data_IF_307347246923
#
_entry.id   IF_307347246923
#
_cell.length_a   1.000
_cell.length_b   1.000
_cell.length_c   1.000
_cell.angle_alpha   90.00
_cell.angle_beta   90.00
_cell.angle_gamma   90.00
#
_symmetry.space_group_name_H-M   'P 1'
#
loop_
_entity.id
_entity.type
_entity.pdbx_description
1 polymer ?
#
# COMPACT_ATOMS: atom_id res chain seq x y z
N UNK A 1 25.99 -6.35 2.57
CA UNK A 1 25.13 -6.27 1.29
C UNK A 1 26.18 -7.73 -0.03
N UNK A 2 25.63 -8.05 -0.49
CA UNK A 2 26.81 -8.37 -1.88
C UNK A 2 26.01 -7.88 -2.78
N UNK A 3 26.86 -6.99 -4.11
CA UNK A 3 26.56 -5.85 -4.56
C UNK A 3 25.95 -6.44 -6.32
N UNK A 4 25.65 -7.26 -6.35
CA UNK A 4 25.32 -8.31 -7.29
C UNK A 4 24.16 -9.79 -7.55
N UNK A 5 23.73 -9.64 -6.13
CA UNK A 5 22.11 -10.36 -5.74
C UNK A 5 21.44 -9.98 -5.36
N UNK A 6 19.93 -9.98 -5.92
CA UNK A 6 18.76 -9.66 -5.14
C UNK A 6 18.79 -10.15 -3.41
N UNK A 7 18.34 -9.37 -2.74
CA UNK A 7 17.85 -9.51 -1.33
C UNK A 7 16.85 -10.88 -1.01
N UNK A 8 17.40 -11.58 -0.04
CA UNK A 8 16.95 -12.99 -0.51
C UNK A 8 15.20 -12.83 -0.49
N UNK A 9 14.42 -12.41 0.38
CA UNK A 9 13.28 -11.82 0.43
C UNK A 9 12.52 -12.39 -1.33
N UNK A 10 13.41 -11.42 -2.04
CA UNK A 10 13.76 -11.33 -3.62
C UNK A 10 14.00 -11.96 -4.32
N UNK A 11 14.38 -12.79 -4.44
CA UNK A 11 15.36 -13.96 -4.91
C UNK A 11 14.72 -14.78 -5.73
N UNK A 12 13.39 -14.90 -4.93
CA UNK A 12 12.89 -16.03 -6.09
C UNK A 12 12.02 -15.51 -7.16
N UNK A 13 11.47 -14.04 -6.94
CA UNK A 13 10.32 -13.48 -7.98
C UNK A 13 11.96 -13.01 -8.99
N UNK A 14 13.12 -12.54 -8.83
CA UNK A 14 14.45 -12.41 -9.67
C UNK A 14 15.02 -14.20 -10.00
N UNK A 15 14.50 -15.16 -10.37
CA UNK A 15 15.17 -16.28 -10.35
C UNK A 15 13.55 -16.63 -11.12
N UNK A 16 12.45 -16.25 -10.97
CA UNK A 16 11.39 -16.39 -11.80
C UNK A 16 11.47 -15.68 -12.58
N UNK A 17 11.69 -14.40 -13.26
CA UNK A 17 11.93 -13.27 -14.30
C UNK A 17 12.80 -13.73 -14.74
N UNK A 18 14.17 -14.11 -14.43
CA UNK A 18 14.95 -14.81 -15.62
C UNK A 18 14.60 -15.98 -16.11
N UNK A 19 14.04 -17.00 -15.49
CA UNK A 19 13.36 -17.84 -16.45
C UNK A 19 11.99 -17.89 -17.27
N UNK A 20 11.61 -16.62 -17.18
CA UNK A 20 10.46 -16.74 -17.48
C UNK A 20 11.36 -15.40 -19.33
N UNK A 21 12.15 -15.16 -19.43
CA UNK A 21 13.21 -14.71 -20.30
C UNK A 21 13.34 -13.01 -19.93
N UNK A 22 12.74 -12.48 -18.46
CA UNK A 22 13.12 -11.18 -18.40
C UNK A 22 14.80 -11.38 -18.21
N UNK A 23 15.35 -9.47 -18.67
CA UNK A 23 16.62 -9.17 -18.00
C UNK A 23 16.25 -8.60 -16.59
N UNK A 24 17.06 -9.09 -15.81
CA UNK A 24 17.19 -8.53 -14.14
C UNK A 24 18.08 -7.85 -13.58
N UNK A 25 18.39 -6.62 -13.65
CA UNK A 25 19.18 -5.65 -13.11
C UNK A 25 19.24 -5.79 -11.48
N UNK A 26 20.25 -5.78 -10.63
CA UNK A 26 20.09 -5.02 -9.25
C UNK A 26 20.37 -4.02 -8.88
N UNK A 27 19.66 -3.30 -8.11
CA UNK A 27 19.63 -1.95 -7.97
C UNK A 27 21.14 -1.57 -6.59
N UNK A 28 22.15 -1.19 -7.13
CA UNK A 28 23.33 -0.56 -5.58
C UNK A 28 23.54 0.19 -6.72
N UNK A 29 25.09 1.08 -6.08
CA UNK A 29 25.66 1.87 -6.35
C UNK A 29 26.41 2.27 -7.69
N UNK A 30 25.96 2.85 -8.89
CA UNK A 30 26.14 2.84 -9.73
C UNK A 30 26.02 1.22 -10.63
N UNK A 31 24.71 0.64 -10.17
CA UNK A 31 24.19 -0.31 -11.24
C UNK A 31 23.91 -0.40 -12.28
N UNK A 32 24.55 -0.20 -13.40
CA UNK A 32 23.22 -0.22 -15.27
C UNK A 32 21.84 -0.43 -14.55
N UNK A 33 20.72 0.21 -15.50
CA UNK A 33 19.63 -0.63 -15.52
C UNK A 33 19.33 -0.94 -16.73
N UNK A 34 18.53 -1.66 -17.17
CA UNK A 34 18.27 -2.29 -18.54
C UNK A 34 17.98 -1.34 -19.19
N UNK A 35 18.30 -0.95 -20.49
CA UNK A 35 17.71 0.08 -21.65
C UNK A 35 16.64 -0.79 -22.12
N UNK A 36 15.52 -0.39 -21.27
CA UNK A 36 14.10 -1.28 -21.49
C UNK A 36 12.97 0.29 -21.65
N UNK A 37 11.89 -0.24 -22.56
CA UNK A 37 10.40 0.39 -22.62
C UNK A 37 10.12 0.64 -21.17
N UNK A 38 10.22 -0.37 -20.64
CA UNK A 38 8.83 -0.93 -19.55
C UNK A 38 10.02 -1.91 -18.61
N UNK A 39 10.18 -0.86 -17.46
CA UNK A 39 10.56 -1.33 -15.90
C UNK A 39 10.53 -1.27 -14.95
N UNK A 40 9.87 -2.67 -14.47
CA UNK A 40 9.75 -2.86 -13.09
C UNK A 40 9.92 -3.11 -11.81
N UNK A 41 10.06 -2.15 -10.98
CA UNK A 41 10.84 -2.06 -9.91
C UNK A 41 10.32 -3.16 -9.03
N UNK A 42 10.97 -3.72 -8.28
CA UNK A 42 10.90 -5.11 -6.92
C UNK A 42 11.91 -5.24 -6.33
N UNK A 43 11.31 -4.12 -4.85
CA UNK A 43 11.99 -4.71 -3.57
C UNK A 43 11.62 -3.71 -2.73
N UNK A 44 12.30 -3.14 -1.57
CA UNK A 44 12.00 -2.21 -0.21
C UNK A 44 11.28 -1.22 -0.39
N UNK A 45 10.16 -0.84 -0.32
CA UNK A 45 9.97 0.69 -0.43
C UNK A 45 11.17 1.87 -0.32
N UNK A 46 10.55 2.88 -0.82
CA UNK A 46 11.61 4.26 -1.31
C UNK A 46 10.76 5.13 -0.80
N UNK A 47 11.70 6.03 -0.09
CA UNK A 47 10.90 7.56 0.02
C UNK A 47 10.31 8.08 -1.81
N UNK A 48 9.50 8.87 -1.88
CA UNK A 48 9.44 9.78 -2.66
C UNK A 48 10.32 10.13 -3.34
N UNK A 49 11.25 10.94 -2.63
CA UNK A 49 12.39 11.54 -3.32
C UNK A 49 13.80 10.30 -3.74
N UNK A 50 13.98 9.39 -3.38
CA UNK A 50 14.78 8.04 -3.21
C UNK A 50 14.03 7.55 -4.39
N UNK A 51 12.68 7.51 -4.99
CA UNK A 51 11.97 6.69 -6.06
C UNK A 51 12.62 7.61 -7.26
N UNK A 52 12.26 8.86 -7.29
CA UNK A 52 12.42 9.66 -8.29
C UNK A 52 13.77 10.14 -8.49
N UNK A 53 15.05 9.90 -8.05
CA UNK A 53 16.52 9.80 -8.08
C UNK A 53 16.73 8.57 -8.91
N UNK A 54 15.52 7.73 -8.18
CA UNK A 54 16.13 6.30 -9.48
C UNK A 54 15.54 6.62 -10.84
N UNK A 55 14.38 7.11 -10.88
CA UNK A 55 13.80 7.34 -12.56
C UNK A 55 14.39 8.59 -13.18
N UNK A 56 15.51 9.39 -12.02
CA UNK A 56 16.01 10.39 -13.21
C UNK A 56 17.63 9.60 -13.52
N UNK A 57 17.45 8.58 -13.82
CA UNK A 57 18.86 7.96 -14.33
C UNK A 57 18.83 7.71 -15.60
N UNK A 58 17.81 7.81 -16.30
CA UNK A 58 17.09 7.89 -17.51
C UNK A 58 16.45 6.53 -17.97
N UNK A 59 15.76 5.76 -16.66
CA UNK A 59 15.16 4.53 -16.78
C UNK A 59 13.66 4.57 -16.76
N UNK A 60 13.04 4.08 -18.47
CA UNK A 60 11.54 4.08 -18.20
C UNK A 60 10.71 3.25 -17.33
N UNK A 61 10.61 3.23 -16.05
CA UNK A 61 10.30 3.20 -15.29
C UNK A 61 8.60 2.93 -15.41
N UNK A 62 7.77 1.70 -15.17
CA UNK A 62 6.37 1.72 -15.83
C UNK A 62 5.61 2.00 -15.08
N UNK A 63 6.07 2.31 -13.21
CA UNK A 63 5.35 3.40 -12.33
C UNK A 63 6.10 4.81 -12.59
N UNK A 64 6.03 5.83 -12.85
CA UNK A 64 6.38 6.74 -12.78
C UNK A 64 6.36 7.47 -10.89
N UNK A 65 7.33 8.68 -11.00
CA UNK A 65 7.08 9.13 -9.49
C UNK A 65 6.45 9.42 -8.93
N UNK A 66 5.26 9.87 -9.95
CA UNK A 66 4.10 10.63 -9.27
C UNK A 66 3.39 9.43 -9.08
N UNK A 67 2.90 8.36 -9.81
CA UNK A 67 2.25 7.57 -9.64
C UNK A 67 2.35 6.58 -8.32
N UNK A 68 3.90 6.58 -8.32
CA UNK A 68 4.35 5.91 -7.12
C UNK A 68 4.16 6.78 -5.69
N UNK A 69 3.88 7.66 -5.14
CA UNK A 69 3.38 8.53 -4.71
C UNK A 69 1.92 8.79 -4.08
N UNK A 70 1.31 8.76 -5.54
CA UNK A 70 -0.42 8.51 -5.32
C UNK A 70 -0.71 6.98 -5.28
N UNK A 71 0.01 6.16 -5.47
CA UNK A 71 -0.59 4.57 -5.40
C UNK A 71 0.00 4.60 -3.51
N UNK A 72 0.99 4.67 -2.95
CA UNK A 72 1.52 4.66 -1.38
C UNK A 72 0.44 5.57 -0.31
N UNK A 73 0.29 7.34 -0.82
CA UNK A 73 -0.21 7.86 0.08
C UNK A 73 -2.15 7.89 -0.09
N UNK A 74 -2.24 7.75 0.84
CA UNK A 74 -4.10 7.63 0.47
C UNK A 74 -4.92 8.66 0.08
N UNK A 75 -4.30 9.53 0.59
CA UNK A 75 -5.11 10.89 -0.62
C UNK A 75 -4.86 10.75 -1.88
N UNK A 76 -3.71 10.23 -2.14
CA UNK A 76 -3.67 9.68 -3.80
C UNK A 76 -4.45 8.82 -4.19
N UNK A 77 -5.58 8.12 -3.58
CA UNK A 77 -6.63 6.63 -3.99
C UNK A 77 -7.73 7.55 -3.66
N UNK A 78 -7.82 7.21 -2.34
CA UNK A 78 -8.88 7.45 -1.10
C UNK A 78 -10.11 8.22 -2.44
N UNK A 79 -10.32 9.09 -3.05
CA UNK A 79 -11.35 9.35 -3.70
C UNK A 79 -12.33 8.50 -4.77
N UNK A 80 -10.81 7.86 -5.57
CA UNK A 80 -11.64 7.09 -6.66
C UNK A 80 -12.48 5.53 -5.64
N UNK A 81 -12.23 5.61 -4.67
CA UNK A 81 -12.33 4.25 -3.72
C UNK A 81 -13.00 4.30 -2.49
N UNK A 82 -13.68 5.77 -2.52
CA UNK A 82 -14.53 6.21 -1.18
C UNK A 82 -15.64 5.32 -0.97
N UNK A 83 -16.21 4.87 -2.09
CA UNK A 83 -17.49 4.28 -1.79
C UNK A 83 -17.34 2.77 -0.80
N UNK A 84 -16.10 2.04 -1.31
CA UNK A 84 -15.56 0.89 -0.60
C UNK A 84 -14.37 1.09 0.50
N UNK A 85 -14.51 2.12 0.46
CA UNK A 85 -12.83 2.24 1.78
C UNK A 85 -13.71 2.84 3.20
N UNK A 86 -12.64 2.38 4.21
CA UNK A 86 -13.41 3.20 5.97
C UNK A 86 -13.50 4.71 5.55
N UNK A 87 -14.28 5.33 5.54
CA UNK A 87 -14.65 6.84 5.85
C UNK A 87 -13.37 7.41 6.77
N UNK A 88 -12.43 8.21 5.82
CA UNK A 88 -11.07 8.80 5.80
C UNK A 88 -11.29 10.12 5.92
N UNK A 89 -10.35 10.78 7.28
CA UNK A 89 -10.26 11.95 6.86
C UNK A 89 -8.82 12.18 6.91
N UNK A 90 -8.23 13.83 6.54
CA UNK A 90 -6.74 13.57 6.77
C UNK A 90 -5.89 14.88 6.70
N UNK A 91 -4.97 15.29 7.54
CA UNK A 91 -4.35 16.63 7.53
C UNK A 91 -3.49 16.88 6.93
N UNK A 92 -3.16 18.15 6.25
CA UNK A 92 -1.76 18.37 5.70
C UNK A 92 -1.00 19.04 6.89
N UNK A 93 0.38 18.22 6.96
CA UNK A 93 1.46 18.20 8.10
C UNK A 93 0.68 17.70 9.41
N UNK A 94 1.56 17.70 10.71
CA UNK A 94 0.86 17.25 12.17
C UNK A 94 0.84 18.24 13.16
N UNK A 95 -0.31 19.15 12.98
CA UNK A 95 -0.16 20.33 13.83
C UNK A 95 -1.38 20.03 14.40
N UNK A 96 -1.67 20.52 15.63
CA UNK A 96 -2.76 19.78 16.56
C UNK A 96 -4.11 20.47 15.82
N UNK A 97 -4.37 22.06 15.34
CA UNK A 97 -5.31 22.47 15.05
C UNK A 97 -6.14 21.70 13.76
N UNK A 98 -5.30 21.39 13.04
CA UNK A 98 -5.96 20.83 11.50
C UNK A 98 -6.13 18.98 12.58
N UNK A 99 -4.92 18.67 13.07
CA UNK A 99 -5.74 17.14 13.70
C UNK A 99 -7.49 17.17 13.74
N UNK A 100 -6.97 18.47 14.88
CA UNK A 100 -8.71 18.39 15.72
C UNK A 100 -9.90 19.09 14.91
N UNK A 101 -9.89 19.53 13.55
CA UNK A 101 -10.36 19.92 12.88
C UNK A 101 -10.82 18.19 11.67
N UNK A 102 -9.78 17.47 11.36
CA UNK A 102 -9.85 16.22 10.94
C UNK A 102 -10.90 15.36 11.78
N UNK A 103 -10.86 15.45 13.29
CA UNK A 103 -11.70 14.76 14.07
C UNK A 103 -13.51 15.43 13.85
N UNK A 104 -12.96 16.29 14.38
CA UNK A 104 -14.73 17.40 14.14
C UNK A 104 -15.02 16.92 12.92
N UNK A 105 -14.64 16.54 11.48
CA UNK A 105 -14.86 16.11 10.64
C UNK A 105 -15.56 15.00 10.26
N UNK A 106 -14.65 14.12 11.01
CA UNK A 106 -14.57 12.45 11.59
C UNK A 106 -16.54 12.05 12.26
N UNK A 107 -16.63 13.14 13.34
CA UNK A 107 -17.59 12.91 13.55
C UNK A 107 -16.76 12.39 15.17
N UNK A 108 -18.35 11.49 15.00
CA UNK A 108 -18.33 10.46 16.57
C UNK A 108 -17.73 8.83 16.70
N UNK A 109 -17.37 8.51 17.34
CA UNK A 109 -16.95 7.22 17.38
C UNK A 109 -15.36 6.62 17.11
N UNK A 110 -15.11 5.46 17.00
CA UNK A 110 -13.54 5.04 17.16
C UNK A 110 -13.10 5.07 15.60
N UNK A 111 -11.96 5.60 15.60
CA UNK A 111 -10.59 5.45 14.31
C UNK A 111 -9.86 5.07 14.57
N UNK A 112 -9.17 4.64 13.53
CA UNK A 112 -7.57 4.21 13.10
C UNK A 112 -6.88 5.30 12.67
N UNK A 113 -5.44 5.74 12.99
CA UNK A 113 -4.47 6.48 12.91
C UNK A 113 -3.46 6.32 11.92
N UNK A 114 -3.33 6.87 10.99
CA UNK A 114 -2.44 6.43 10.05
C UNK A 114 -1.47 7.25 9.99
N UNK A 115 -0.36 7.57 9.18
CA UNK A 115 0.39 8.89 8.29
C UNK A 115 -0.37 8.74 6.69
N UNK A 116 0.40 9.24 5.52
CA UNK A 116 -0.28 9.10 4.27
C UNK A 116 0.00 7.54 3.81
N UNK A 117 1.07 6.94 4.43
CA UNK A 117 1.73 5.50 4.28
C UNK A 117 1.83 4.73 4.82
N UNK A 118 1.83 4.82 6.48
CA UNK A 118 1.92 3.85 7.06
C UNK A 118 1.63 3.85 8.68
N UNK A 119 0.59 2.61 9.10
CA UNK A 119 0.24 2.68 10.36
C UNK A 119 1.21 2.48 11.45
N UNK A 120 0.96 2.28 13.13
CA UNK A 120 1.59 2.03 14.17
C UNK A 120 0.89 1.11 15.08
N UNK A 121 0.68 -0.24 13.76
CA UNK A 121 -0.36 -1.51 14.44
C UNK A 121 0.74 -1.97 15.51
N UNK A 122 1.97 -1.97 15.74
CA UNK A 122 2.63 -2.79 16.75
C UNK A 122 2.32 -1.88 18.18
N UNK A 123 1.88 -0.85 17.84
CA UNK A 123 1.71 0.35 19.30
C UNK A 123 -0.07 0.77 19.02
N UNK A 124 -1.12 -0.56 18.81
CA UNK A 124 -2.11 -0.42 18.51
C UNK A 124 -3.31 0.30 19.84
N UNK A 125 -2.95 0.58 21.20
CA UNK A 125 -3.92 1.29 22.06
C UNK A 125 -2.50 2.49 22.21
N UNK A 126 -1.72 2.85 22.07
CA UNK A 126 -0.87 4.34 21.87
C UNK A 126 -0.96 5.16 20.79
N UNK A 127 -1.10 4.42 19.86
CA UNK A 127 -0.42 5.36 18.74
C UNK A 127 -1.50 5.15 17.06
N UNK A 128 -1.98 3.56 17.80
CA UNK A 128 -2.72 3.40 15.92
C UNK A 128 -4.44 3.71 16.38
N UNK A 129 -4.89 3.48 17.92
CA UNK A 129 -6.53 3.35 17.93
C UNK A 129 -6.86 4.54 18.44
N UNK A 130 -8.07 5.11 17.90
CA UNK A 130 -8.76 6.48 18.74
C UNK A 130 -9.83 6.26 19.32
N UNK A 131 -9.82 5.57 20.23
CA UNK A 131 -11.78 5.41 21.03
C UNK A 131 -12.74 5.91 20.42
N UNK A 132 -12.05 7.14 20.25
CA UNK A 132 -13.43 8.13 20.07
C UNK A 132 -12.30 9.61 20.06
N UNK A 133 -12.96 9.92 18.53
CA UNK A 133 -12.63 11.20 17.87
C UNK A 133 -13.30 12.36 18.45
N UNK A 134 -14.52 12.41 19.63
CA UNK A 134 -14.76 13.40 20.20
C UNK A 134 -14.23 13.66 21.64
N UNK A 135 -13.45 12.80 22.15
CA UNK A 135 -12.26 13.23 22.86
C UNK A 135 -11.14 13.69 22.55
N UNK A 136 -11.69 15.17 22.29
CA UNK A 136 -10.05 15.73 21.40
C UNK A 136 -8.97 15.58 21.88
N UNK A 137 -9.00 15.40 23.50
CA UNK A 137 -7.68 15.30 24.26
C UNK A 137 -6.97 13.76 24.36
N UNK A 138 -7.71 12.96 24.10
CA UNK A 138 -7.18 11.56 24.45
C UNK A 138 -6.73 11.10 23.01
N UNK A 139 -8.06 11.66 22.02
CA UNK A 139 -7.26 11.80 20.35
C UNK A 139 -5.74 12.09 19.90
N UNK A 140 -5.81 13.60 20.53
CA UNK A 140 -4.09 13.77 20.31
C UNK A 140 -3.48 13.27 21.37
N UNK A 141 -3.36 13.06 22.17
CA UNK A 141 -2.47 12.10 22.83
C UNK A 141 -1.67 10.90 22.04
N UNK A 142 -2.45 10.19 21.27
CA UNK A 142 -3.06 9.37 20.50
C UNK A 142 -1.96 9.56 19.06
N UNK A 143 -2.08 10.89 18.48
CA UNK A 143 -1.56 11.89 17.53
C UNK A 143 0.26 11.89 17.76
N UNK A 144 -0.02 12.58 18.73
CA UNK A 144 1.19 12.62 19.29
C UNK A 144 2.21 12.23 19.60
N UNK A 145 1.64 10.57 20.37
CA UNK A 145 2.55 9.65 20.10
C UNK A 145 3.01 8.52 19.13
N UNK A 146 2.22 9.19 18.04
CA UNK A 146 2.32 8.28 16.68
C UNK A 146 3.25 9.34 15.75
N UNK A 147 2.96 10.67 16.16
CA UNK A 147 4.31 11.45 15.47
C UNK A 147 5.47 11.39 15.84
N UNK A 148 5.58 11.05 17.06
CA UNK A 148 6.97 10.97 17.99
C UNK A 148 7.50 9.21 17.32
N UNK A 149 6.85 8.58 17.55
CA UNK A 149 7.36 6.87 17.06
C UNK A 149 7.71 6.89 15.47
N UNK A 150 6.77 7.57 14.44
CA UNK A 150 6.96 8.02 13.02
C UNK A 150 8.41 8.65 12.99
N UNK A 151 8.56 9.69 13.65
CA UNK A 151 10.12 10.94 13.90
C UNK A 151 10.23 11.12 12.21
N UNK A 152 11.36 10.83 11.78
CA UNK A 152 11.74 11.33 10.23
C UNK A 152 10.86 10.81 8.99
N UNK A 153 10.26 9.60 9.65
CA UNK A 153 9.42 8.64 8.32
C UNK A 153 8.14 9.07 8.35
N UNK A 154 7.80 10.10 9.25
CA UNK A 154 6.39 11.07 9.19
C UNK A 154 6.10 11.17 7.78
N UNK A 155 5.03 10.44 7.13
CA UNK A 155 4.67 11.15 5.79
C UNK A 155 3.65 11.78 5.47
N UNK A 156 3.44 13.26 5.24
CA UNK A 156 1.96 13.71 5.05
C UNK A 156 1.49 14.04 6.18
N UNK A 157 0.98 13.44 6.17
CA UNK A 157 -0.12 14.09 7.87
C UNK A 157 -1.10 13.21 8.31
N UNK A 158 -1.48 13.64 9.13
CA UNK A 158 -2.30 12.43 10.31
C UNK A 158 -3.80 12.03 8.97
N UNK A 159 -3.78 10.74 8.61
CA UNK A 159 -5.15 10.06 8.54
C UNK A 159 -6.25 9.67 9.50
N UNK A 160 -7.00 9.79 9.72
CA UNK A 160 -8.18 9.48 10.57
C UNK A 160 -9.15 8.24 10.20
N UNK A 161 -9.22 7.26 9.49
CA UNK A 161 -9.68 6.34 9.08
C UNK A 161 -10.81 5.62 10.45
N UNK A 162 -11.98 5.84 9.80
CA UNK A 162 -13.04 5.34 10.61
C UNK A 162 -12.53 3.82 11.13
N UNK A 163 -13.03 2.98 12.37
CA UNK A 163 -12.82 2.20 12.85
C UNK A 163 -13.90 1.33 12.26
N UNK A 164 -13.71 0.06 11.73
CA UNK A 164 -14.43 -1.18 11.06
C UNK A 164 -13.98 -2.27 11.39
N UNK A 165 -15.03 -2.93 12.13
CA UNK A 165 -14.67 -4.47 12.74
C UNK A 165 -14.64 -5.34 11.13
N UNK A 166 -13.28 -5.77 10.96
CA UNK A 166 -13.10 -6.49 10.07
C UNK A 166 -12.87 -8.14 10.31
N UNK A 167 -13.73 -9.08 9.74
CA UNK A 167 -13.71 -10.58 9.70
C UNK A 167 -13.14 -11.18 8.39
N UNK A 168 -12.62 -12.78 8.94
CA UNK A 168 -11.87 -13.29 8.23
C UNK A 168 -10.93 -12.70 7.59
N UNK A 169 -10.52 -13.78 6.09
CA UNK A 169 -8.96 -13.63 5.54
C UNK A 169 -8.68 -11.84 4.92
N UNK A 170 -7.97 -11.33 5.00
CA UNK A 170 -7.59 -10.50 4.09
C UNK A 170 -6.78 -10.98 3.09
N UNK A 171 -7.06 -10.57 1.57
CA UNK A 171 -6.55 -10.88 0.60
C UNK A 171 -6.06 -9.75 -0.42
N UNK A 172 -5.07 -10.09 -0.71
CA UNK A 172 -4.15 -9.34 -2.00
C UNK A 172 -4.89 -9.42 -3.11
N UNK A 173 -5.55 -8.31 -4.34
CA UNK A 173 -5.49 -8.26 -5.63
C UNK A 173 -4.46 -7.47 -6.26
N UNK A 174 -3.85 -8.53 -7.29
CA UNK A 174 -2.73 -7.27 -8.19
C UNK A 174 -3.58 -6.83 -9.43
N UNK A 175 -3.30 -5.95 -9.86
CA UNK A 175 -3.37 -5.24 -11.11
C UNK A 175 -3.05 -4.75 -12.10
N UNK A 176 -2.95 -4.89 -13.20
CA UNK A 176 -1.66 -4.03 -13.88
C UNK A 176 -3.01 -3.68 -15.57
N UNK A 177 -2.44 -2.32 -14.95
CA UNK A 177 -3.24 -1.29 -16.18
C UNK A 177 -4.86 -1.64 -15.90
N UNK A 178 -5.23 -1.57 -14.80
CA UNK A 178 -6.90 -1.45 -14.26
C UNK A 178 -7.48 -3.51 -14.31
N UNK A 179 -6.54 -4.13 -14.70
CA UNK A 179 -7.18 -5.76 -14.13
C UNK A 179 -6.67 -5.89 -13.54
N UNK A 180 -7.68 -6.63 -13.24
CA UNK A 180 -6.88 -7.77 -12.05
C UNK A 180 -6.59 -9.14 -12.61
N UNK A 181 -5.28 -9.47 -12.57
CA UNK A 181 -3.93 -10.15 -12.99
C UNK A 181 -3.83 -11.41 -11.84
N UNK A 182 -3.86 -11.59 -10.45
CA UNK A 182 -3.62 -12.26 -10.00
C UNK A 182 -4.72 -12.14 -8.26
N UNK A 183 -4.91 -13.04 -7.59
CA UNK A 183 -5.10 -13.16 -6.34
C UNK A 183 -4.95 -14.01 -5.34
N UNK A 184 -4.11 -12.97 -4.49
CA UNK A 184 -3.55 -14.44 -2.98
C UNK A 184 -4.22 -13.97 -1.92
N UNK A 185 -3.40 -14.74 -1.02
CA UNK A 185 -4.14 -14.71 -0.04
C UNK A 185 -2.74 -13.53 0.88
N UNK A 186 -3.24 -12.36 2.16
CA UNK A 186 -2.17 -11.20 1.98
C UNK A 186 -1.22 -11.77 2.82
N UNK A 187 0.11 -11.30 2.40
CA UNK A 187 1.19 -11.64 3.27
C UNK A 187 1.35 -11.81 4.84
N UNK A 188 0.86 -10.96 5.68
CA UNK A 188 0.89 -11.69 7.01
C UNK A 188 -0.18 -12.39 7.69
N UNK A 189 -1.32 -13.38 6.69
CA UNK A 189 -1.61 -14.25 6.93
C UNK A 189 -1.87 -15.53 5.56
N UNK A 190 -0.46 -15.71 4.99
CA UNK A 190 -0.18 -16.76 4.01
C UNK A 190 -0.65 -18.01 3.94
N UNK A 191 -1.69 -18.52 5.15
CA UNK A 191 -2.04 -19.84 4.98
C UNK A 191 -3.70 -19.71 4.79
N UNK A 192 -3.94 -18.27 5.31
CA UNK A 192 -5.75 -17.87 4.43
C UNK A 192 -5.99 -17.75 3.29
N UNK A 193 -6.40 -18.91 2.26
CA UNK A 193 -6.49 -18.54 1.31
C UNK A 193 -7.80 -17.30 0.56
N UNK A 194 -7.62 -16.95 -0.40
CA UNK A 194 -8.88 -16.01 -0.62
C UNK A 194 -10.48 -17.01 -0.82
N UNK A 195 -11.18 -16.14 -0.32
CA UNK A 195 -12.49 -16.63 -0.08
C UNK A 195 -13.40 -16.77 -1.42
N UNK A 196 -13.94 -18.04 -1.72
CA UNK A 196 -14.70 -17.83 -2.88
C UNK A 196 -15.79 -17.27 -3.85
N UNK A 197 -16.32 -16.17 -2.33
CA UNK A 197 -17.29 -15.38 -2.61
C UNK A 197 -16.68 -14.01 -2.76
N UNK A 198 -15.47 -13.76 -3.05
CA UNK A 198 -15.03 -12.22 -3.20
C UNK A 198 -15.34 -11.76 -4.48
N UNK A 199 -15.96 -11.06 -3.80
CA UNK A 199 -16.03 -9.68 -4.88
C UNK A 199 -15.05 -8.76 -5.97
N UNK A 200 -14.39 -9.62 -6.60
CA UNK A 200 -13.44 -8.48 -7.10
C UNK A 200 -13.80 -7.99 -8.33
N UNK A 201 -15.02 -8.19 -9.03
CA UNK A 201 -15.38 -7.88 -10.27
C UNK A 201 -15.97 -5.98 -9.72
N UNK A 202 -16.76 -5.77 -8.88
CA UNK A 202 -17.22 -5.00 -7.68
C UNK A 202 -16.17 -3.66 -7.44
N UNK A 203 -15.15 -4.21 -7.29
CA UNK A 203 -14.10 -3.07 -7.25
C UNK A 203 -13.28 -2.77 -8.89
N UNK A 204 -12.93 -3.34 -9.91
CA UNK A 204 -12.82 -3.65 -10.77
C UNK A 204 -13.06 -1.90 -11.38
N UNK A 205 -14.15 -1.34 -11.48
CA UNK A 205 -14.02 0.09 -12.04
C UNK A 205 -13.34 1.17 -10.96
N UNK A 206 -13.62 0.69 -10.15
CA UNK A 206 -12.92 1.72 -8.81
C UNK A 206 -11.17 2.10 -9.45
N UNK A 207 -10.84 0.42 -9.14
CA UNK A 207 -9.08 -0.17 -9.27
C UNK A 207 -8.94 0.93 -11.34
N UNK A 208 -9.33 0.58 -12.07
CA UNK A 208 -8.72 0.96 -13.52
C UNK A 208 -9.21 2.78 -13.71
N UNK A 209 -10.38 3.12 -12.71
CA UNK A 209 -10.24 4.68 -12.64
C UNK A 209 -9.32 5.26 -11.97
N UNK A 210 -8.07 4.50 -11.28
CA UNK A 210 -7.44 4.85 -10.70
C UNK A 210 -6.21 5.54 -11.80
N UNK A 211 -6.45 4.79 -12.81
CA UNK A 211 -5.35 5.04 -14.20
C UNK A 211 -4.00 4.51 -13.74
N UNK A 212 -3.43 3.39 -12.77
CA UNK A 212 -2.25 3.17 -12.05
C UNK A 212 -1.61 2.07 -13.01
N UNK A 213 -0.50 2.15 -13.23
CA UNK A 213 0.07 1.08 -13.78
C UNK A 213 0.28 -0.37 -13.69
N UNK A 214 0.47 -0.57 -12.34
CA UNK A 214 0.53 -1.66 -11.79
C UNK A 214 -0.18 -1.19 -10.33
N UNK A 215 -0.66 -2.02 -9.27
CA UNK A 215 -1.33 -1.84 -7.91
C UNK A 215 -1.56 -2.88 -6.96
N UNK A 216 -1.40 -3.44 -5.89
CA UNK A 216 -2.05 -4.22 -5.13
C UNK A 216 -2.97 -3.59 -4.89
N UNK A 217 -4.22 -4.01 -4.07
CA UNK A 217 -5.52 -3.68 -3.47
C UNK A 217 -5.99 -5.06 -2.66
N UNK A 218 -5.66 -4.19 -1.34
CA UNK A 218 -5.82 -5.11 -0.30
C UNK A 218 -7.82 -5.50 0.69
N UNK A 219 -8.22 -6.57 -0.04
CA UNK A 219 -9.76 -6.43 0.77
C UNK A 219 -9.81 -7.53 1.61
N UNK A 220 -10.87 -7.10 2.45
CA UNK A 220 -11.29 -7.49 3.89
C UNK A 220 -12.61 -7.94 3.80
N UNK A 221 -13.37 -8.31 4.92
CA UNK A 221 -14.97 -8.57 4.70
C UNK A 221 -15.25 -7.61 6.03
N UNK A 222 -16.12 -6.61 5.97
CA UNK A 222 -16.62 -6.35 7.08
C UNK A 222 -17.89 -7.10 8.17
N UNK A 223 -18.05 -6.90 9.70
CA UNK A 223 -18.73 -7.89 10.16
C UNK A 223 -20.29 -8.01 9.53
N UNK A 224 -20.58 -7.44 8.48
CA UNK A 224 -21.85 -7.44 7.88
C UNK A 224 -22.14 -7.86 7.06
N UNK A 225 -20.64 -8.63 6.38
CA UNK A 225 -20.51 -9.01 5.24
C UNK A 225 -20.02 -8.35 4.38
N UNK A 226 -20.25 -6.86 4.07
CA UNK A 226 -19.75 -6.29 3.23
C UNK A 226 -17.90 -6.17 2.75
N UNK A 227 -17.57 -6.50 1.73
CA UNK A 227 -16.19 -6.35 1.22
C UNK A 227 -15.54 -4.46 1.51
N UNK A 228 -14.52 -4.43 1.73
CA UNK A 228 -13.58 -3.63 2.21
C UNK A 228 -11.98 -3.05 1.25
N UNK A 229 -11.77 -2.26 0.72
CA UNK A 229 -10.90 -1.85 0.10
C UNK A 229 -10.12 -1.33 1.57
N UNK A 230 -9.17 -1.80 2.33
CA UNK A 230 -8.33 -1.33 3.17
C UNK A 230 -6.90 -0.49 2.59
N UNK A 231 -6.34 -1.22 1.56
CA UNK A 231 -4.90 -0.54 1.41
C UNK A 231 -5.09 -0.72 0.07
N UNK A 232 -4.22 0.11 -0.78
CA UNK A 232 -3.26 0.69 -2.00
C UNK A 232 -2.34 0.72 -1.99
N UNK A 233 -1.41 -0.27 -2.74
CA UNK A 233 -0.20 0.22 -3.06
C UNK A 233 0.05 -0.07 -4.09
N UNK A 234 1.41 0.45 -4.50
CA UNK A 234 1.87 0.42 -5.91
C UNK A 234 2.69 -0.95 -7.22
N UNK A 235 1.94 -1.85 -6.04
CA UNK A 235 2.43 -3.44 -6.63
C UNK A 235 3.63 -3.06 -6.51
N UNK A 236 4.77 -3.09 -6.68
CA UNK A 236 6.64 -2.55 -6.84
C UNK A 236 6.99 -3.13 -5.68
N UNK A 237 6.28 -2.32 -4.44
CA UNK A 237 6.86 -2.92 -3.27
C UNK A 237 5.91 -3.93 -2.03
N UNK A 238 4.84 -3.92 -3.05
CA UNK A 238 4.17 -4.86 -2.14
C UNK A 238 4.54 -6.32 -2.14
N UNK A 239 4.51 -6.84 -1.23
CA UNK A 239 4.70 -8.23 -0.83
C UNK A 239 4.08 -9.06 -1.55
N UNK A 240 4.53 -10.48 -1.92
CA UNK A 240 4.08 -11.59 -2.25
C UNK A 240 3.91 -12.62 -1.34
N UNK A 241 2.86 -13.37 -0.93
CA UNK A 241 2.75 -14.18 -0.30
C UNK A 241 3.69 -15.33 -0.46
N UNK A 242 4.72 -16.07 0.02
CA UNK A 242 5.18 -17.46 0.15
C UNK A 242 4.27 -18.65 -0.24
N UNK A 243 2.97 -18.40 -0.06
CA UNK A 243 2.19 -19.47 -0.58
C UNK A 243 1.78 -19.51 -2.03
N UNK A 244 2.05 -18.00 -2.52
CA UNK A 244 1.79 -18.24 -4.62
C UNK A 244 3.16 -17.86 -4.80
N UNK A 245 3.56 -19.10 -5.81
CA UNK A 245 4.74 -19.31 -6.57
C UNK A 245 5.03 -17.99 -7.31
N UNK A 246 6.59 -17.49 -7.15
CA UNK A 246 6.93 -15.92 -7.52
C UNK A 246 6.96 -15.70 -8.81
N UNK A 247 6.80 -17.25 -9.86
CA UNK A 247 6.21 -17.16 -11.34
C UNK A 247 5.17 -16.95 -11.93
N UNK A 248 4.16 -16.72 -10.85
CA UNK A 248 2.33 -16.52 -11.14
C UNK A 248 2.47 -14.96 -10.74
N UNK A 249 3.38 -14.30 -9.88
CA UNK A 249 3.39 -12.84 -9.66
C UNK A 249 3.92 -12.35 -11.30
N UNK A 250 5.12 -13.27 -11.58
CA UNK A 250 6.14 -12.46 -12.54
C UNK A 250 5.21 -12.79 -14.04
N UNK A 251 4.35 -13.69 -14.31
CA UNK A 251 3.28 -13.75 -14.92
C UNK A 251 2.44 -12.57 -15.00
N UNK A 252 1.83 -12.81 -13.98
CA UNK A 252 0.51 -11.25 -13.89
C UNK A 252 1.03 -9.94 -14.13
N UNK A 253 2.41 -10.03 -14.25
CA UNK A 253 3.08 -8.49 -14.60
C UNK A 253 3.38 -8.29 -16.17
N UNK A 254 2.86 -9.41 -16.86
CA UNK A 254 3.00 -9.51 -18.38
C UNK A 254 2.08 -8.26 -18.79
N UNK A 255 2.16 -7.41 -20.03
CA UNK A 255 1.11 -7.13 -20.26
C UNK A 255 0.33 -7.16 -21.57
#
# INVERSE_FOLDING_TARGET
>A
MRPRRPDEHFADEARAALAAGHEVAVLGDGAPVPASDDVVYRGWMMSGAEYAALAARGVALRTGPADYRRAHELPGWYAAVASRTPRSVWTCGDDRAGFLAACASLGSGAAVLRDYTKSMKHYWDEAAFVPSVADTTAAWRVASRFRELRDDDFTGGFVLRRFEEFTGAEVRTWWVDGVCRLVTAHPDTPSEPPPTDLDVAGFAPLISGLRLPFVTADLVRRADGEWRLVEIGDGQVSDRPRSTPAAELIAALAR
#
